data_IF_444966456089
#
_entry.id   IF_444966456089
#
_cell.length_a   1.000
_cell.length_b   1.000
_cell.length_c   1.000
_cell.angle_alpha   90.00
_cell.angle_beta   90.00
_cell.angle_gamma   90.00
#
_symmetry.space_group_name_H-M   'P 1'
#
loop_
_entity.id
_entity.type
_entity.pdbx_description
1 polymer ?
#
# COMPACT_ATOMS: atom_id res chain seq x y z
N UNK A 1 27.61 -35.22 -1.40
CA UNK A 1 27.63 -34.28 -2.02
C UNK A 1 25.68 -34.07 -1.34
N UNK A 2 25.46 -33.64 -0.58
CA UNK A 2 24.00 -33.32 -0.01
C UNK A 2 23.58 -31.69 -0.72
N UNK A 3 22.65 -31.49 -1.29
CA UNK A 3 21.97 -30.15 -1.98
C UNK A 3 21.49 -29.93 -0.89
N UNK A 4 21.74 -28.79 0.16
CA UNK A 4 21.21 -27.40 1.08
C UNK A 4 20.47 -27.08 0.37
N UNK A 5 19.32 -27.55 -0.58
CA UNK A 5 18.38 -26.64 -1.11
C UNK A 5 17.23 -27.27 -1.20
N UNK A 6 16.91 -27.26 0.34
CA UNK A 6 14.85 -27.22 1.04
C UNK A 6 14.93 -25.93 1.80
N UNK A 7 14.36 -25.03 1.93
CA UNK A 7 12.88 -24.61 1.86
C UNK A 7 12.73 -23.01 1.63
N UNK A 8 13.47 -22.69 0.82
CA UNK A 8 12.71 -21.66 0.37
C UNK A 8 11.74 -21.16 -1.06
N UNK A 9 11.77 -22.08 -1.38
CA UNK A 9 10.26 -22.40 -2.89
C UNK A 9 9.08 -22.98 -1.91
N UNK A 10 9.74 -24.03 -0.88
CA UNK A 10 8.62 -24.40 -0.26
C UNK A 10 7.96 -23.82 0.79
N UNK A 11 8.98 -22.97 1.75
CA UNK A 11 8.04 -22.05 2.95
C UNK A 11 7.58 -20.69 2.04
N UNK A 12 7.85 -20.37 0.19
CA UNK A 12 7.17 -19.34 0.15
C UNK A 12 6.05 -19.91 -0.86
N UNK A 13 5.63 -21.16 -1.48
CA UNK A 13 4.38 -22.12 -1.69
C UNK A 13 3.63 -22.10 -0.14
N UNK A 14 4.02 -22.24 0.77
CA UNK A 14 3.51 -22.39 2.13
C UNK A 14 3.00 -21.43 2.63
N UNK A 15 3.64 -20.15 2.63
CA UNK A 15 3.25 -18.93 3.12
C UNK A 15 2.21 -18.51 1.94
N UNK A 16 2.83 -18.47 0.95
CA UNK A 16 1.37 -17.75 -0.31
C UNK A 16 0.41 -18.60 0.10
N UNK A 17 0.38 -20.24 -0.03
CA UNK A 17 -1.04 -20.94 0.04
C UNK A 17 -1.71 -20.42 1.71
N UNK A 18 -0.77 -19.93 2.73
CA UNK A 18 -1.71 -19.48 3.84
C UNK A 18 -2.14 -18.27 3.82
N UNK A 19 -1.05 -17.34 3.49
CA UNK A 19 -1.76 -16.27 2.90
C UNK A 19 -3.15 -16.08 1.91
N UNK A 20 -3.27 -17.37 1.48
CA UNK A 20 -4.56 -16.95 0.44
C UNK A 20 -5.58 -17.47 1.20
N UNK A 21 -5.47 -17.95 2.51
CA UNK A 21 -6.79 -18.10 3.90
C UNK A 21 -6.77 -16.98 4.58
N UNK A 22 -6.19 -15.74 4.00
CA UNK A 22 -6.20 -14.75 5.21
C UNK A 22 -7.53 -14.04 4.38
N UNK A 23 -8.30 -13.01 5.15
CA UNK A 23 -9.32 -11.82 4.24
C UNK A 23 -8.59 -11.12 3.80
N UNK A 24 -8.59 -11.16 2.48
CA UNK A 24 -8.26 -10.03 1.24
C UNK A 24 -8.94 -8.86 1.52
N UNK A 25 -10.03 -8.37 2.00
CA UNK A 25 -10.40 -7.25 1.86
C UNK A 25 -10.59 -6.87 3.20
N UNK A 26 -9.66 -5.94 3.69
CA UNK A 26 -10.08 -5.49 5.20
C UNK A 26 -10.52 -3.73 5.01
N UNK A 27 -10.56 -3.13 6.47
CA UNK A 27 -11.58 -1.64 5.95
C UNK A 27 -10.04 -0.87 6.49
N UNK A 28 -9.71 0.51 6.01
CA UNK A 28 -8.48 1.26 6.54
C UNK A 28 -8.31 1.32 7.43
N UNK A 29 -8.48 1.12 8.39
CA UNK A 29 -8.24 1.19 9.70
C UNK A 29 -7.34 -0.15 10.16
N UNK A 30 -8.05 -1.32 9.72
CA UNK A 30 -7.42 -2.64 9.82
C UNK A 30 -5.93 -2.74 9.22
N UNK A 31 -6.15 -2.16 7.72
CA UNK A 31 -4.98 -1.81 6.80
C UNK A 31 -3.78 -0.85 7.67
N UNK A 32 -4.24 0.43 8.29
CA UNK A 32 -3.20 0.37 9.10
C UNK A 32 -2.36 0.31 9.99
N UNK A 33 -3.02 -0.69 10.22
CA UNK A 33 -2.70 -1.31 11.40
C UNK A 33 -2.00 -2.39 11.04
N UNK A 34 -2.22 -3.27 10.10
CA UNK A 34 -0.99 -4.38 9.39
C UNK A 34 0.26 -3.59 8.16
N UNK A 35 -0.26 -2.69 7.92
CA UNK A 35 0.50 -2.20 6.91
C UNK A 35 1.89 -1.12 7.48
N UNK A 36 1.25 -1.02 8.83
CA UNK A 36 2.04 0.31 9.88
C UNK A 36 1.06 1.85 8.81
N UNK A 37 0.87 2.41 8.23
CA UNK A 37 0.38 3.02 7.75
C UNK A 37 -0.63 3.78 8.79
N UNK A 38 -0.55 5.22 8.17
CA UNK A 38 -2.06 5.70 9.24
C UNK A 38 -3.33 5.69 7.89
N UNK A 39 -4.40 5.64 8.96
CA UNK A 39 -5.57 5.99 8.05
C UNK A 39 -5.57 7.03 7.03
N UNK A 40 -4.93 8.27 7.88
CA UNK A 40 -5.10 9.35 6.71
C UNK A 40 -4.04 9.45 5.36
N UNK A 41 -2.65 8.70 5.67
CA UNK A 41 -2.05 8.58 4.26
C UNK A 41 -2.84 7.42 3.46
N UNK A 42 -3.52 6.51 4.16
CA UNK A 42 -4.28 5.21 3.06
C UNK A 42 -5.25 6.16 2.18
N UNK A 43 -6.45 7.55 2.84
CA UNK A 43 -7.61 8.00 2.44
C UNK A 43 -6.27 8.87 1.46
N UNK A 44 -5.32 9.53 1.77
CA UNK A 44 -4.87 10.33 0.76
C UNK A 44 -3.89 9.85 -0.67
N UNK A 45 -3.55 8.76 -0.37
CA UNK A 45 -3.12 7.61 -1.82
C UNK A 45 -4.17 7.39 -2.42
N UNK A 46 -5.68 7.24 -2.00
CA UNK A 46 -6.81 7.08 -2.60
C UNK A 46 -7.13 8.05 -3.24
N UNK A 47 -7.44 9.05 -2.25
CA UNK A 47 -7.75 10.66 -2.95
C UNK A 47 -6.45 11.22 -4.11
N UNK A 48 -5.39 10.99 -4.14
CA UNK A 48 -4.97 11.17 -4.73
C UNK A 48 -4.22 10.22 -5.70
N UNK A 49 -5.15 9.82 -6.47
CA UNK A 49 -5.01 8.79 -7.41
C UNK A 49 -4.12 7.57 -7.38
N UNK A 50 -2.66 7.51 -6.22
CA UNK A 50 -1.86 6.68 -5.69
C UNK A 50 -1.93 5.39 -6.17
N UNK A 51 -3.44 5.18 -4.95
CA UNK A 51 -4.01 3.87 -5.19
C UNK A 51 -5.03 3.52 -6.27
N UNK A 52 -5.30 3.06 -7.30
CA UNK A 52 -6.46 2.74 -8.82
C UNK A 52 -7.55 2.07 -7.80
N UNK A 53 -8.38 2.22 -8.01
CA UNK A 53 -9.95 1.96 -7.54
C UNK A 53 -10.16 0.28 -8.15
N UNK A 54 -10.39 -0.96 -7.92
CA UNK A 54 -9.84 -1.85 -7.93
C UNK A 54 -8.71 -2.96 -8.36
N UNK A 55 -7.70 -2.01 -8.24
CA UNK A 55 -5.97 -2.56 -7.97
C UNK A 55 -5.80 -2.88 -6.64
N UNK A 56 -6.07 -1.56 -5.67
CA UNK A 56 -5.61 -1.69 -4.49
C UNK A 56 -6.18 -1.57 -3.37
N UNK A 57 -7.46 -0.88 -3.94
CA UNK A 57 -9.09 -0.56 -3.12
C UNK A 57 -10.06 -0.95 -4.26
N UNK A 58 -10.72 -1.42 -3.27
CA UNK A 58 -12.70 -1.51 -3.64
C UNK A 58 -13.57 -0.53 -2.84
N UNK A 59 -14.77 -0.30 -3.47
CA UNK A 59 -16.33 0.20 -2.67
C UNK A 59 -16.82 -1.11 -2.64
N UNK A 60 -17.37 -1.38 -1.33
CA UNK A 60 -18.08 -2.32 -0.86
C UNK A 60 -19.76 -1.52 -1.40
N UNK A 61 -20.56 -2.94 -1.38
CA UNK A 61 -22.09 -2.52 -1.75
C UNK A 61 -22.60 -1.75 -1.27
N UNK A 62 -21.87 -1.70 0.39
CA UNK A 62 -22.65 -0.79 1.48
C UNK A 62 -22.38 1.06 1.86
N UNK A 63 -20.71 1.52 0.39
CA UNK A 63 -20.28 2.21 0.18
C UNK A 63 -19.08 2.36 1.06
N UNK A 64 -18.84 1.08 1.77
CA UNK A 64 -17.59 1.65 2.65
C UNK A 64 -16.57 1.12 1.63
N UNK A 65 -14.97 2.02 2.16
CA UNK A 65 -13.53 1.41 0.91
C UNK A 65 -12.60 0.55 2.19
N UNK A 66 -12.83 -0.77 1.30
CA UNK A 66 -11.65 -1.81 1.49
C UNK A 66 -10.49 -1.98 0.92
N UNK A 67 -9.41 -2.16 1.42
CA UNK A 67 -8.01 -2.55 0.98
C UNK A 67 -8.09 -3.72 0.87
N UNK A 68 -7.59 -4.18 -0.77
CA UNK A 68 -7.39 -5.11 -0.71
C UNK A 68 -5.58 -5.43 -1.18
N UNK A 69 -5.26 -6.32 0.04
CA UNK A 69 -4.19 -6.76 0.73
C UNK A 69 -3.03 -7.32 -0.38
N UNK A 70 -3.67 -8.09 -1.25
CA UNK A 70 -3.02 -8.33 -1.93
C UNK A 70 -2.76 -7.56 -3.39
N UNK A 71 -3.57 -6.59 -3.52
CA UNK A 71 -3.21 -5.48 -4.24
C UNK A 71 -1.95 -4.62 -3.92
N UNK A 72 -2.75 -4.34 -2.55
CA UNK A 72 -1.40 -3.63 -1.76
C UNK A 72 -0.14 -4.08 -2.15
N UNK A 73 0.13 -5.58 -1.77
CA UNK A 73 1.65 -5.78 -1.97
C UNK A 73 1.96 -6.17 -3.39
N UNK A 74 0.98 -6.14 -4.09
CA UNK A 74 1.29 -6.08 -5.94
C UNK A 74 2.07 -4.49 -5.94
N UNK A 75 1.03 -3.71 -5.46
CA UNK A 75 1.63 -1.90 -5.92
C UNK A 75 3.06 -2.08 -4.76
N UNK A 76 3.28 -2.63 -3.60
CA UNK A 76 4.47 -2.34 -2.74
C UNK A 76 5.67 -2.69 -3.23
N UNK A 77 5.62 -3.99 -3.54
CA UNK A 77 6.90 -4.78 -4.17
C UNK A 77 7.47 -3.76 -5.46
N UNK A 78 6.05 -3.17 -6.79
CA UNK A 78 6.40 -2.45 -7.60
C UNK A 78 7.29 -0.72 -7.27
N UNK A 79 6.68 -0.15 -6.32
CA UNK A 79 6.98 1.30 -6.27
C UNK A 79 8.64 1.01 -5.04
N UNK A 80 8.91 -0.25 -4.70
CA UNK A 80 10.62 -0.28 -4.25
C UNK A 80 11.14 -0.16 -5.57
N UNK A 81 10.84 -0.37 -6.90
CA UNK A 81 11.81 0.39 -8.43
C UNK A 81 11.93 1.71 -8.59
N UNK A 82 10.66 2.74 -7.88
CA UNK A 82 10.38 4.54 -8.39
C UNK A 82 9.62 4.98 -7.36
N UNK A 83 10.49 5.42 -6.81
CA UNK A 83 9.26 6.85 -6.33
C UNK A 83 9.82 8.36 -6.99
N UNK A 84 8.48 8.62 -7.47
CA UNK A 84 8.38 9.70 -8.15
C UNK A 84 8.45 11.21 -6.65
N UNK A 85 8.96 11.77 -6.54
CA UNK A 85 9.05 12.68 -5.74
C UNK A 85 8.03 13.73 -5.97
N UNK A 86 7.10 13.94 -4.79
CA UNK A 86 5.98 15.01 -5.19
C UNK A 86 7.26 16.22 -4.86
N UNK A 87 7.18 17.54 -5.50
CA UNK A 87 8.11 18.59 -5.82
C UNK A 87 7.15 19.92 -4.26
N UNK A 88 8.00 19.28 -3.09
CA UNK A 88 7.71 20.16 -1.87
C UNK A 88 8.44 21.40 -2.61
N UNK A 89 7.49 22.32 -3.00
CA UNK A 89 7.48 24.03 -3.51
C UNK A 89 6.93 24.52 -1.79
N UNK A 90 7.35 24.66 -0.99
CA UNK A 90 7.64 25.73 -0.09
C UNK A 90 7.34 27.13 -1.12
N UNK A 91 6.50 27.57 -1.67
CA UNK A 91 6.47 28.78 -1.87
C UNK A 91 7.25 29.73 -1.01
N UNK A 92 7.93 29.96 -1.22
CA UNK A 92 8.84 31.07 0.08
C UNK A 92 7.83 32.44 0.10
N UNK A 93 7.48 32.75 1.43
CA UNK A 93 6.48 33.97 2.02
C UNK A 93 7.77 35.18 1.88
N UNK A 94 7.38 35.89 0.13
CA UNK A 94 8.42 36.76 -0.10
C UNK A 94 8.06 37.56 0.93
N UNK A 95 8.73 38.48 1.95
CA UNK A 95 8.37 39.54 2.67
C UNK A 95 7.87 40.81 1.88
N UNK A 96 6.67 41.51 2.61
CA UNK A 96 6.43 42.74 1.66
C UNK A 96 7.59 43.86 1.32
N UNK A 97 7.64 44.58 0.50
CA UNK A 97 8.37 45.90 0.72
C UNK A 97 8.36 46.58 2.21
N UNK A 98 9.13 46.70 2.49
CA UNK A 98 9.16 48.20 3.66
C UNK A 98 9.26 49.82 3.04
N UNK A 99 7.78 50.29 3.28
CA UNK A 99 7.10 51.57 2.82
C UNK A 99 8.27 52.28 3.70
#
# INVERSE_FOLDING_TARGET
MLAHASDTESMRLLVSALCGLAVRFITIEKAAQSTGYTAAAIRTKIRDGIWAEGDVWTRAPDGRILIDIEGYNAWASRAAVRHPQKPTGKLGSRPPPLA
#
